data_IF_345610080678
#
_entry.id   IF_345610080678
#
_cell.length_a   1.000
_cell.length_b   1.000
_cell.length_c   1.000
_cell.angle_alpha   90.00
_cell.angle_beta   90.00
_cell.angle_gamma   90.00
#
_symmetry.space_group_name_H-M   'P 1'
#
loop_
_entity.id
_entity.type
_entity.pdbx_description
1 polymer ?
#
# COMPACT_ATOMS: atom_id res chain seq x y z
N UNK A 1 6.36 -11.15 11.72
CA UNK A 1 6.93 -11.14 10.65
C UNK A 1 6.27 -9.59 10.72
N UNK A 2 7.45 -9.02 9.80
CA UNK A 2 7.68 -7.20 9.76
C UNK A 2 7.74 -7.16 8.41
N UNK A 3 6.92 -6.92 7.48
CA UNK A 3 6.65 -7.06 5.92
C UNK A 3 6.57 -5.27 5.28
N UNK A 4 7.20 -5.51 3.97
CA UNK A 4 6.90 -4.51 3.34
C UNK A 4 6.31 -4.84 2.09
N UNK A 5 4.95 -4.12 1.86
CA UNK A 5 4.63 -4.78 -0.12
C UNK A 5 4.75 -3.51 -0.81
N UNK A 6 5.29 -4.09 -1.47
CA UNK A 6 6.30 -2.83 -2.95
C UNK A 6 5.29 -3.22 -4.43
N UNK A 7 5.29 -2.15 -5.21
CA UNK A 7 3.92 -2.15 -6.28
C UNK A 7 3.84 -0.97 -6.42
N UNK A 8 3.35 -0.91 -7.71
CA UNK A 8 2.77 0.55 -8.18
C UNK A 8 1.24 0.53 -7.70
N UNK A 9 1.03 2.20 -7.41
CA UNK A 9 -0.64 2.38 -7.12
C UNK A 9 -1.74 1.14 -7.79
N UNK A 10 -2.59 0.79 -6.86
CA UNK A 10 -3.80 -0.30 -7.90
C UNK A 10 -3.26 -1.60 -8.03
N UNK A 11 -1.99 -2.29 -7.54
CA UNK A 11 -1.59 -3.17 -8.09
C UNK A 11 -1.91 -4.20 -7.03
N UNK A 12 -2.62 -4.15 -6.21
CA UNK A 12 -3.54 -4.71 -5.05
C UNK A 12 -3.04 -4.81 -3.90
N UNK A 13 -2.38 -4.36 -3.61
CA UNK A 13 -1.32 -4.26 -2.31
C UNK A 13 -2.75 -4.34 -0.77
N UNK A 14 -3.24 -3.19 -1.01
CA UNK A 14 -4.23 -3.25 0.23
C UNK A 14 -5.23 -4.85 0.52
N UNK A 15 -5.61 -4.91 -0.93
CA UNK A 15 -6.37 -6.34 -0.80
C UNK A 15 -5.38 -7.47 -0.32
N UNK A 16 -4.26 -7.63 -0.67
CA UNK A 16 -3.78 -8.88 -0.25
C UNK A 16 -2.72 -8.48 1.21
N UNK A 17 -2.76 -7.03 1.82
CA UNK A 17 -2.54 -6.92 3.06
C UNK A 17 -3.58 -7.53 4.14
N UNK A 18 -4.58 -7.26 3.94
CA UNK A 18 -6.02 -7.78 4.47
C UNK A 18 -5.72 -9.40 4.53
N UNK A 19 -5.30 -10.16 3.45
CA UNK A 19 -5.21 -11.97 3.52
C UNK A 19 -3.61 -11.92 4.82
N UNK A 20 -2.92 -11.25 4.30
CA UNK A 20 -1.78 -11.21 4.69
C UNK A 20 -1.54 -11.21 6.66
N UNK A 21 -2.41 -9.60 6.88
CA UNK A 21 -2.66 -9.57 8.36
C UNK A 21 -3.24 -9.98 9.02
N UNK A 22 -4.36 -10.87 8.16
CA UNK A 22 -5.39 -12.25 9.18
C UNK A 22 -4.42 -13.24 9.22
N UNK A 23 -3.43 -14.10 8.29
CA UNK A 23 -2.54 -14.75 8.35
C UNK A 23 -1.73 -15.08 9.42
N UNK A 24 -1.20 -13.90 9.15
CA UNK A 24 0.09 -13.48 9.92
C UNK A 24 -0.09 -12.87 11.63
N UNK A 25 -1.25 -12.53 12.05
CA UNK A 25 -1.91 -11.68 13.05
C UNK A 25 -0.72 -10.08 13.43
N UNK A 26 -0.90 -9.43 12.32
CA UNK A 26 -0.32 -8.72 12.45
C UNK A 26 -0.73 -7.24 11.92
N UNK A 27 -0.55 -5.95 12.78
CA UNK A 27 -1.60 -4.75 12.07
C UNK A 27 -1.18 -4.17 10.27
N UNK A 28 -2.18 -4.02 9.65
CA UNK A 28 -1.04 -3.18 8.53
C UNK A 28 -1.07 -1.95 8.93
N UNK A 29 -0.08 -1.10 8.53
CA UNK A 29 0.29 0.58 8.31
C UNK A 29 0.17 1.17 7.22
N UNK A 30 -0.69 1.26 6.75
CA UNK A 30 -1.02 2.17 5.23
C UNK A 30 -0.97 3.78 5.74
N UNK A 31 0.00 4.11 5.06
CA UNK A 31 0.08 5.59 5.05
C UNK A 31 -0.84 6.37 4.37
N UNK A 32 -1.18 6.42 3.53
CA UNK A 32 -2.21 6.35 2.65
C UNK A 32 -3.68 6.53 3.49
N UNK A 33 -4.20 5.58 4.26
CA UNK A 33 -5.09 5.23 4.89
C UNK A 33 -4.76 6.24 6.19
N UNK A 34 -3.88 6.23 6.86
CA UNK A 34 -3.77 7.26 7.90
C UNK A 34 -3.97 9.01 7.52
N UNK A 35 -3.40 8.89 5.84
CA UNK A 35 -3.52 10.68 5.67
C UNK A 35 -4.76 10.66 5.20
N UNK A 36 -5.49 10.07 4.80
CA UNK A 36 -7.33 9.70 4.28
C UNK A 36 -8.68 10.07 5.32
N UNK A 37 -7.73 9.63 6.71
CA UNK A 37 -8.47 9.90 8.06
C UNK A 37 -7.71 11.59 8.63
N UNK A 38 -7.07 11.46 8.82
CA UNK A 38 -6.81 13.21 8.75
C UNK A 38 -7.16 14.15 8.18
N UNK A 39 -7.20 14.25 6.67
CA UNK A 39 -8.58 14.48 5.63
C UNK A 39 -9.88 14.49 6.05
N UNK A 40 -10.17 13.44 6.30
CA UNK A 40 -11.29 13.64 7.07
C UNK A 40 -12.10 13.83 8.41
N UNK A 41 -11.28 14.19 9.28
CA UNK A 41 -11.18 14.60 10.60
C UNK A 41 -10.80 16.37 10.58
N UNK A 42 -10.50 16.58 9.04
CA UNK A 42 -10.30 18.05 9.23
C UNK A 42 -9.06 19.20 9.79
N UNK A 43 -8.28 18.21 10.12
CA UNK A 43 -7.00 18.08 10.52
C UNK A 43 -5.71 19.32 9.69
N UNK A 44 -5.32 20.46 10.01
CA UNK A 44 -4.54 21.24 9.56
C UNK A 44 -3.42 20.39 8.24
N UNK A 45 -2.83 19.12 8.92
CA UNK A 45 -2.00 18.12 7.72
C UNK A 45 -2.73 17.30 7.19
N UNK A 46 -4.06 17.07 7.49
CA UNK A 46 -5.08 16.11 6.67
C UNK A 46 -5.45 17.80 5.12
N UNK A 47 -5.59 18.72 5.69
CA UNK A 47 -6.24 20.07 4.72
C UNK A 47 -4.74 19.60 3.63
N UNK A 48 -3.62 19.69 4.10
CA UNK A 48 -2.55 19.83 3.23
C UNK A 48 -2.17 18.49 2.32
N UNK A 49 -2.66 17.13 3.12
CA UNK A 49 -2.54 15.98 2.71
C UNK A 49 -3.34 16.07 1.19
N UNK A 50 -4.30 16.57 1.64
CA UNK A 50 -5.75 16.13 0.40
C UNK A 50 -5.34 17.28 -0.99
N UNK A 51 -4.74 18.19 -0.91
CA UNK A 51 -4.07 18.97 -2.38
C UNK A 51 -3.24 18.03 -2.82
N UNK A 52 -2.31 17.53 -2.33
CA UNK A 52 -1.09 16.90 -2.83
C UNK A 52 -1.51 15.31 -3.22
N UNK A 53 -2.29 14.85 -2.40
CA UNK A 53 -2.84 13.61 -2.92
C UNK A 53 -3.73 13.60 -4.24
N UNK A 54 -4.58 14.97 -3.96
CA UNK A 54 -5.48 15.04 -5.52
C UNK A 54 -4.85 15.10 -6.63
N UNK A 55 -3.38 15.88 -6.24
CA UNK A 55 -2.92 15.92 -7.09
C UNK A 55 -2.17 15.04 -7.71
N UNK A 56 -2.31 14.01 -7.45
CA UNK A 56 -1.04 12.35 -7.63
C UNK A 56 0.01 11.96 -7.14
N UNK A 57 0.75 13.49 -6.00
CA UNK A 57 1.78 13.25 -5.60
C UNK A 57 1.95 12.81 -4.08
N UNK A 58 3.21 12.83 -3.52
CA UNK A 58 3.79 12.31 -2.99
C UNK A 58 3.56 13.30 -1.74
N UNK A 59 3.19 12.84 -0.22
CA UNK A 59 3.42 13.93 0.93
C UNK A 59 4.43 14.02 1.36
N UNK A 60 5.28 15.17 2.09
CA UNK A 60 6.82 15.45 2.48
C UNK A 60 7.30 14.10 3.33
N UNK A 61 8.69 13.85 3.07
CA UNK A 61 9.53 12.49 3.73
C UNK A 61 9.21 12.89 5.17
N UNK A 62 9.35 14.10 6.12
CA UNK A 62 9.51 14.16 7.44
C UNK A 62 8.34 13.69 8.06
N UNK A 63 7.17 14.12 7.03
CA UNK A 63 5.67 14.58 8.04
C UNK A 63 5.81 12.77 8.23
N UNK A 64 5.50 12.29 6.83
CA UNK A 64 5.29 10.23 6.47
C UNK A 64 6.38 9.25 7.89
N UNK A 65 7.59 9.50 7.53
CA UNK A 65 8.39 9.25 8.58
C UNK A 65 7.84 9.42 10.08
N UNK A 66 7.23 10.82 10.36
CA UNK A 66 7.20 10.80 11.61
C UNK A 66 5.90 10.34 12.19
N UNK A 67 4.81 10.10 11.13
CA UNK A 67 3.53 9.52 11.62
C UNK A 67 3.49 8.27 11.61
N UNK A 68 4.66 7.19 10.46
CA UNK A 68 4.87 6.10 10.93
C UNK A 68 5.88 5.77 12.41
N UNK A 69 6.62 6.54 12.44
CA UNK A 69 7.80 6.26 14.05
C UNK A 69 6.13 6.17 14.82
N UNK A 70 5.45 7.32 15.36
CA UNK A 70 4.51 7.17 16.02
C UNK A 70 3.57 5.68 16.08
N UNK A 71 2.82 5.67 14.70
CA UNK A 71 2.35 4.34 14.74
C UNK A 71 3.16 3.12 15.23
N UNK A 72 4.52 3.07 15.03
CA UNK A 72 5.34 1.27 15.18
C UNK A 72 5.54 1.88 16.85
N UNK A 73 4.56 2.64 17.76
CA UNK A 73 5.38 2.90 19.09
C UNK A 73 3.73 2.16 19.71
N UNK A 74 2.71 1.97 18.93
CA UNK A 74 1.33 0.88 19.43
C UNK A 74 1.93 0.08 19.51
N UNK A 75 1.12 -0.88 20.89
CA UNK A 75 1.70 -1.92 21.75
C UNK A 75 0.94 -3.03 20.29
N UNK A 76 0.03 -2.76 19.58
CA UNK A 76 -0.41 -4.10 18.57
C UNK A 76 0.95 -4.31 17.69
N UNK A 77 1.83 -3.35 17.60
CA UNK A 77 3.09 -3.32 16.65
C UNK A 77 4.03 -4.55 17.05
N UNK A 78 4.37 -4.96 18.04
CA UNK A 78 5.03 -5.16 19.31
C UNK A 78 5.69 -6.84 18.28
N UNK A 79 4.72 -7.70 17.50
CA UNK A 79 4.79 -8.73 17.41
C UNK A 79 4.95 -8.79 15.82
N UNK A 80 5.02 -7.49 15.41
CA UNK A 80 5.28 -7.16 13.48
C UNK A 80 4.31 -6.57 13.35
N UNK A 81 4.16 -6.10 11.72
CA UNK A 81 4.08 -5.21 11.61
C UNK A 81 3.64 -5.99 9.69
N UNK A 82 3.07 -4.78 9.02
CA UNK A 82 2.84 -5.05 7.73
C UNK A 82 2.69 -3.61 7.10
N UNK A 83 3.53 -3.03 6.39
CA UNK A 83 3.56 -1.70 5.42
C UNK A 83 2.98 -1.83 4.36
N UNK A 84 2.27 -1.02 3.75
CA UNK A 84 1.29 -0.63 2.74
C UNK A 84 1.19 0.45 2.53
N UNK A 85 2.08 1.22 0.92
CA UNK A 85 2.92 2.07 0.46
C UNK A 85 3.15 2.87 1.52
N UNK A 86 4.05 2.14 2.13
CA UNK A 86 5.01 2.96 2.78
C UNK A 86 6.49 1.71 2.64
N UNK A 87 7.98 2.24 2.50
CA UNK A 87 8.49 3.32 2.01
C UNK A 87 8.07 3.21 0.37
N UNK A 88 7.92 5.09 -0.22
CA UNK A 88 7.60 5.31 -1.19
C UNK A 88 8.75 5.98 -1.47
N UNK A 89 9.98 6.30 -1.21
CA UNK A 89 11.23 6.79 -1.39
C UNK A 89 12.55 6.52 -0.69
N UNK A 90 13.44 6.66 -0.92
CA UNK A 90 14.50 6.81 -0.89
C UNK A 90 15.25 6.80 0.49
N UNK A 91 15.06 8.65 1.21
CA UNK A 91 14.72 9.20 1.96
C UNK A 91 13.95 8.36 3.48
N UNK A 92 12.43 7.79 2.74
CA UNK A 92 11.73 7.09 4.06
C UNK A 92 12.63 5.37 4.29
N UNK A 93 12.83 5.09 3.13
CA UNK A 93 13.58 3.65 3.41
C UNK A 93 14.76 3.92 4.54
N UNK A 94 16.21 4.65 4.08
CA UNK A 94 16.98 4.95 4.96
C UNK A 94 16.57 5.59 6.61
N UNK A 95 15.74 5.98 7.15
CA UNK A 95 14.81 6.53 7.91
C UNK A 95 14.63 5.68 8.82
N UNK A 96 14.22 4.72 8.05
CA UNK A 96 13.60 3.30 8.86
C UNK A 96 14.87 2.67 9.07
N UNK A 97 15.32 2.32 8.26
CA UNK A 97 17.13 1.51 8.61
C UNK A 97 18.11 2.23 9.84
N UNK A 98 18.13 3.46 9.75
CA UNK A 98 18.91 3.93 10.83
C UNK A 98 17.81 3.93 11.77
N UNK A 99 16.53 4.25 12.04
CA UNK A 99 15.59 3.86 13.01
C UNK A 99 15.92 2.40 13.88
N UNK A 100 16.42 1.64 13.02
CA UNK A 100 17.05 0.32 13.43
C UNK A 100 15.20 -0.75 13.10
N UNK A 101 14.17 0.15 12.06
CA UNK A 101 13.17 -0.79 11.94
C UNK A 101 13.23 -2.16 10.96
N UNK A 102 13.21 -3.12 11.56
CA UNK A 102 13.74 -4.24 11.30
C UNK A 102 12.17 -4.47 10.25
N UNK A 103 12.55 -5.23 9.25
CA UNK A 103 12.18 -5.81 7.87
C UNK A 103 12.61 -7.50 8.11
N UNK A 104 11.36 -8.47 8.24
CA UNK A 104 11.94 -9.81 7.49
C UNK A 104 11.67 -9.97 6.24
N UNK A 105 11.11 -9.09 5.55
CA UNK A 105 10.31 -9.54 4.15
C UNK A 105 10.33 -8.07 3.19
N UNK A 106 10.41 -8.33 2.32
CA UNK A 106 9.85 -7.28 1.22
C UNK A 106 9.10 -7.87 0.07
N UNK A 107 7.81 -7.57 -0.14
CA UNK A 107 7.11 -8.89 -1.06
C UNK A 107 7.22 -7.45 -2.53
N UNK A 108 7.17 -7.64 -3.68
CA UNK A 108 7.29 -6.83 -4.87
C UNK A 108 5.74 -7.69 -5.42
N UNK A 109 4.51 -6.60 -5.68
CA UNK A 109 3.55 -7.75 -6.01
C UNK A 109 3.54 -6.88 -7.78
N UNK A 110 4.14 -7.00 -9.05
CA UNK A 110 4.72 -6.26 -10.12
C UNK A 110 3.17 -6.59 -11.22
N UNK A 111 2.88 -5.19 -11.39
CA UNK A 111 1.64 -5.19 -12.46
C UNK A 111 1.63 -4.31 -13.36
N UNK A 112 1.56 -4.59 -14.75
CA UNK A 112 1.75 -3.56 -15.86
C UNK A 112 0.65 -2.75 -15.96
N UNK A 113 1.33 -1.29 -16.33
CA UNK A 113 0.67 0.11 -15.93
C UNK A 113 -0.61 0.34 -16.76
N UNK A 114 -0.94 -0.53 -18.03
CA UNK A 114 -2.20 -0.89 -19.10
C UNK A 114 -3.02 -1.47 -18.03
N UNK A 115 -2.89 -2.21 -17.21
CA UNK A 115 -3.82 -3.51 -16.00
C UNK A 115 -3.84 -2.36 -14.54
N UNK A 116 -2.76 -1.70 -14.45
CA UNK A 116 -2.94 -0.59 -13.22
C UNK A 116 -3.91 0.70 -13.41
N UNK A 117 -4.05 1.21 -14.62
CA UNK A 117 -4.89 2.08 -14.88
C UNK A 117 -6.30 1.14 -15.23
N UNK A 118 -6.47 0.40 -15.62
CA UNK A 118 -7.65 -0.70 -15.70
C UNK A 118 -8.30 -0.54 -14.28
N UNK A 119 -7.45 -1.14 -13.52
CA UNK A 119 -7.87 -1.53 -12.10
C UNK A 119 -8.63 -0.45 -11.24
N UNK A 120 -7.45 0.86 -11.64
CA UNK A 120 -8.02 1.86 -10.51
C UNK A 120 -9.09 3.20 -11.04
N UNK A 121 -9.08 2.82 -12.54
CA UNK A 121 -10.48 3.69 -13.23
C UNK A 121 -11.76 2.69 -12.05
N UNK A 122 -11.74 1.68 -12.82
CA UNK A 122 -13.16 0.59 -12.11
C UNK A 122 -13.06 0.35 -10.71
N UNK A 123 -12.45 0.94 -10.24
CA UNK A 123 -12.29 1.02 -8.51
C UNK A 123 -13.72 1.36 -7.88
N UNK A 124 -14.36 1.48 -6.61
CA UNK A 124 -15.07 1.57 -5.86
C UNK A 124 -14.45 1.57 -4.59
N UNK A 125 -14.84 2.29 -4.08
CA UNK A 125 -14.90 2.07 -1.82
C UNK A 125 -16.33 2.64 -1.22
N UNK A 126 -16.49 1.75 -0.54
CA UNK A 126 -17.00 2.14 1.01
C UNK A 126 -16.35 3.06 1.77
N UNK A 127 -16.16 4.20 1.94
CA UNK A 127 -15.98 5.01 2.66
C UNK A 127 -15.40 5.29 4.35
N UNK A 128 -16.16 4.38 4.88
CA UNK A 128 -16.66 4.42 6.34
C UNK A 128 -15.59 3.32 6.65
N UNK A 129 -15.90 1.79 5.90
CA UNK A 129 -15.30 0.65 6.14
C UNK A 129 -13.80 -0.27 5.44
N UNK A 130 -13.73 0.83 4.46
CA UNK A 130 -12.04 1.06 3.13
C UNK A 130 -12.20 -0.29 2.66
N UNK A 131 -14.10 -0.90 2.48
CA UNK A 131 -14.15 -1.84 1.58
C UNK A 131 -13.88 -1.49 -0.21
N UNK A 132 -13.39 -2.61 -0.81
CA UNK A 132 -13.10 -1.77 -2.31
C UNK A 132 -13.74 -3.11 -3.14
N UNK A 133 -14.23 -2.11 -4.15
CA UNK A 133 -14.95 -3.11 -5.25
C UNK A 133 -14.42 -2.68 -6.42
N UNK A 134 -14.75 -3.43 -7.53
CA UNK A 134 -13.79 -2.91 -8.81
C UNK A 134 -15.66 -3.34 -9.89
N UNK A 135 -15.80 -2.43 -10.85
CA UNK A 135 -17.00 -2.01 -11.50
C UNK A 135 -17.21 -3.85 -12.47
N UNK A 136 -15.90 -4.43 -12.96
CA UNK A 136 -16.13 -5.17 -13.78
C UNK A 136 -15.05 -6.56 -13.29
N UNK A 137 -14.27 -6.52 -12.37
CA UNK A 137 -13.70 -7.92 -11.70
C UNK A 137 -13.93 -8.22 -10.45
N UNK A 138 -14.56 -7.46 -9.42
CA UNK A 138 -15.23 -7.55 -8.26
C UNK A 138 -16.22 -7.02 -8.22
N UNK A 139 -16.99 -6.48 -8.59
CA UNK A 139 -18.50 -6.03 -9.01
C UNK A 139 -19.42 -6.29 -7.48
N UNK A 140 -20.09 -5.44 -6.81
CA UNK A 140 -20.72 -5.76 -5.90
C UNK A 140 -22.11 -5.85 -6.37
N UNK A 141 -22.30 -7.00 -5.68
CA UNK A 141 -24.35 -7.25 -5.44
C UNK A 141 -25.21 -6.46 -6.10
N UNK A 142 -25.37 -5.56 -5.38
CA UNK A 142 -25.93 -4.29 -6.16
C UNK A 142 -24.80 -3.36 -6.87
N UNK A 143 -25.11 -2.86 -7.94
CA UNK A 143 -24.35 -1.38 -8.41
C UNK A 143 -24.13 -0.60 -7.73
N UNK A 144 -23.16 -0.26 -7.14
CA UNK A 144 -22.95 1.42 -6.25
C UNK A 144 -22.96 1.20 -4.80
N UNK A 145 -23.15 -0.26 -4.49
CA UNK A 145 -23.80 0.16 -2.77
C UNK A 145 -22.52 -1.52 -2.20
N UNK A 146 -22.35 -0.69 -1.32
CA UNK A 146 -21.72 -2.04 -0.18
C UNK A 146 -22.40 -3.50 0.25
N UNK A 147 -21.45 -4.30 -0.36
CA UNK A 147 -22.52 -5.59 -0.02
C UNK A 147 -22.72 -5.82 1.56
N UNK A 148 -21.79 -5.50 2.41
CA UNK A 148 -22.58 -5.33 3.96
C UNK A 148 -23.26 -4.42 4.60
N UNK A 149 -23.30 -3.01 4.11
CA UNK A 149 -24.27 -1.80 4.58
C UNK A 149 -25.02 -1.26 3.66
N UNK A 150 -24.99 -1.63 2.16
CA UNK A 150 -25.94 -0.99 1.23
C UNK A 150 -25.68 0.29 1.21
N UNK A 151 -24.81 1.09 2.01
CA UNK A 151 -24.37 2.26 1.47
C UNK A 151 -23.86 2.73 0.23
N UNK A 152 -23.15 3.49 -0.14
CA UNK A 152 -22.84 4.08 -1.84
C UNK A 152 -20.99 3.90 -1.94
N UNK A 153 -21.19 3.10 -2.83
CA UNK A 153 -19.50 3.19 -2.78
C UNK A 153 -19.23 4.52 -3.96
N UNK A 154 -18.16 4.87 -3.96
CA UNK A 154 -17.92 6.32 -3.97
C UNK A 154 -16.75 6.12 -5.31
N UNK A 155 -16.14 6.41 -6.25
CA UNK A 155 -14.97 6.97 -6.82
C UNK A 155 -14.04 7.37 -6.03
N UNK A 156 -12.84 7.49 -5.52
CA UNK A 156 -12.18 8.23 -5.29
C UNK A 156 -11.60 9.33 -5.92
N UNK A 157 -11.07 10.73 -5.81
CA UNK A 157 -10.41 11.78 -6.63
C UNK A 157 -9.09 11.39 -7.42
N UNK A 158 -8.44 10.62 -6.58
CA UNK A 158 -6.88 9.83 -6.86
C UNK A 158 -7.63 8.72 -7.97
N UNK A 159 -8.54 8.14 -8.32
CA UNK A 159 -8.52 7.00 -9.36
C UNK A 159 -9.31 7.11 -10.40
N UNK A 160 -8.98 8.79 -10.52
CA UNK A 160 -9.61 9.33 -11.67
C UNK A 160 -8.36 9.04 -12.89
N UNK A 161 -8.74 8.71 -14.43
CA UNK A 161 -7.51 8.32 -15.32
C UNK A 161 -6.18 8.95 -14.97
N UNK A 162 -6.69 10.32 -15.06
CA UNK A 162 -5.16 11.35 -15.29
C UNK A 162 -4.53 11.42 -14.51
N UNK A 163 -4.87 11.83 -13.14
CA UNK A 163 -4.64 11.20 -11.29
C UNK A 163 -3.75 9.80 -11.58
N UNK A 164 -4.63 9.04 -11.80
CA UNK A 164 -4.11 7.34 -11.85
C UNK A 164 -2.22 7.62 -13.09
N UNK A 165 -2.49 7.97 -13.67
CA UNK A 165 -1.11 8.21 -14.67
C UNK A 165 -0.30 9.21 -14.41
N UNK A 166 -0.84 10.55 -13.07
CA UNK A 166 0.56 10.86 -12.85
C UNK A 166 0.82 10.05 -11.38
N UNK A 167 -0.04 9.33 -10.93
CA UNK A 167 0.72 8.68 -9.61
C UNK A 167 1.53 7.46 -10.42
N UNK A 168 1.37 7.05 -11.66
CA UNK A 168 2.33 5.95 -11.99
C UNK A 168 3.56 6.71 -12.24
N UNK A 169 3.71 7.71 -12.85
CA UNK A 169 4.28 8.22 -13.33
C UNK A 169 5.62 8.91 -12.12
N UNK A 170 5.23 9.50 -11.02
CA UNK A 170 5.76 9.58 -9.91
C UNK A 170 6.15 8.12 -8.93
N UNK A 171 4.85 7.13 -9.01
CA UNK A 171 6.07 5.86 -8.83
C UNK A 171 7.51 5.43 -9.43
N UNK A 172 7.09 5.60 -11.18
CA UNK A 172 8.51 4.86 -11.77
C UNK A 172 9.56 6.23 -11.20
N UNK A 173 9.09 7.40 -11.09
CA UNK A 173 10.13 8.23 -10.76
C UNK A 173 10.81 7.80 -9.35
N UNK A 174 10.14 8.00 -8.01
CA UNK A 174 10.79 7.85 -6.63
C UNK A 174 10.52 7.09 -6.17
N UNK A 175 9.70 5.66 -6.37
CA UNK A 175 9.44 4.16 -5.74
C UNK A 175 9.84 3.37 -6.05
N UNK A 176 9.70 2.91 -7.33
CA UNK A 176 10.25 1.78 -8.35
C UNK A 176 11.91 1.40 -7.96
N UNK A 177 12.45 2.65 -7.82
CA UNK A 177 14.07 2.77 -7.37
C UNK A 177 14.17 1.67 -5.95
N UNK A 178 13.50 1.79 -5.16
CA UNK A 178 13.64 0.87 -4.05
C UNK A 178 13.15 -0.72 -4.09
N UNK A 179 12.85 -1.59 -5.12
CA UNK A 179 12.88 -2.77 -5.98
C UNK A 179 14.66 -2.76 -5.94
N UNK A 180 15.58 -1.96 -6.40
CA UNK A 180 16.90 -2.14 -6.36
C UNK A 180 17.30 -1.86 -5.22
N UNK A 181 16.93 -0.94 -4.51
CA UNK A 181 17.53 -0.82 -3.24
C UNK A 181 17.47 -2.11 -2.26
N UNK A 182 15.88 -2.68 -2.05
CA UNK A 182 15.90 -3.74 -1.36
C UNK A 182 16.35 -4.93 -1.82
N UNK A 183 16.61 -5.64 -3.15
CA UNK A 183 17.19 -6.12 -3.60
C UNK A 183 18.80 -6.40 -3.63
N UNK A 184 19.47 -5.13 -3.60
CA UNK A 184 20.75 -4.63 -2.94
C UNK A 184 20.95 -5.20 -2.14
N UNK A 185 19.95 -4.99 -0.77
CA UNK A 185 19.85 -4.87 0.89
C UNK A 185 20.00 -6.60 0.77
N UNK A 186 18.89 -6.96 0.45
CA UNK A 186 18.73 -8.70 0.91
C UNK A 186 19.70 -9.75 0.38
N UNK A 187 20.82 -8.80 -1.16
CA UNK A 187 21.51 -9.56 -1.31
C UNK A 187 23.00 -9.63 -0.54
N UNK A 188 23.19 -8.47 0.15
CA UNK A 188 24.28 -8.34 0.76
C UNK A 188 24.21 -9.45 1.99
N UNK A 189 23.72 -10.16 2.28
CA UNK A 189 23.11 -10.72 3.48
C UNK A 189 23.44 -10.75 4.75
N UNK A 190 23.90 -9.36 4.99
CA UNK A 190 24.13 -8.56 6.06
C UNK A 190 23.17 -8.98 7.16
N UNK A 191 23.63 -8.42 8.52
CA UNK A 191 22.37 -9.10 9.66
C UNK A 191 21.52 -8.01 9.43
N UNK A 192 20.30 -8.47 9.82
CA UNK A 192 18.91 -7.63 9.55
C UNK A 192 18.51 -7.08 7.88
N UNK A 193 19.57 -7.43 7.14
CA UNK A 193 18.59 -7.80 5.54
C UNK A 193 17.60 -8.47 5.32
N UNK A 194 16.44 -8.00 4.77
CA UNK A 194 15.13 -8.65 4.67
C UNK A 194 15.40 -10.05 3.69
N UNK A 195 14.42 -10.80 3.69
CA UNK A 195 14.25 -11.26 2.12
C UNK A 195 13.04 -10.68 0.98
N UNK A 196 14.11 -10.81 -0.05
CA UNK A 196 13.39 -9.84 -1.04
C UNK A 196 12.43 -11.14 -1.56
N UNK A 197 11.02 -10.74 -2.33
CA UNK A 197 10.04 -11.85 -2.71
C UNK A 197 9.32 -11.09 -3.60
N UNK A 198 9.24 -11.80 -4.92
CA UNK A 198 8.76 -10.71 -6.21
C UNK A 198 7.28 -12.19 -6.62
N UNK A 199 6.38 -11.13 -6.97
CA UNK A 199 5.53 -11.89 -7.38
C UNK A 199 4.30 -11.70 -8.46
N UNK A 200 3.81 -12.22 -9.14
CA UNK A 200 3.00 -11.57 -10.58
C UNK A 200 1.43 -11.02 -9.89
N UNK A 201 1.04 -9.64 -9.94
CA UNK A 201 -0.14 -8.99 -9.00
C UNK A 201 -1.48 -9.43 -10.35
N UNK A 202 -0.96 -10.18 -11.46
CA UNK A 202 -2.14 -10.53 -12.41
C UNK A 202 -2.51 -11.84 -12.41
N UNK A 203 -4.13 -11.89 -12.38
CA UNK A 203 -4.82 -12.86 -12.14
C UNK A 203 -6.09 -12.57 -10.74
N UNK A 204 -6.51 -13.89 -10.73
CA UNK A 204 -7.42 -14.00 -9.38
C UNK A 204 -6.74 -13.83 -8.32
N UNK A 205 -7.64 -13.07 -7.89
CA UNK A 205 -7.16 -12.72 -5.93
C UNK A 205 -6.76 -13.60 -5.33
N UNK A 206 -7.50 -14.90 -5.49
CA UNK A 206 -7.01 -15.58 -4.75
C UNK A 206 -5.83 -16.48 -4.76
N UNK A 207 -5.56 -16.66 -6.18
CA UNK A 207 -4.09 -17.19 -6.91
C UNK A 207 -3.21 -16.14 -6.60
N UNK A 208 -3.23 -14.67 -6.22
CA UNK A 208 -1.74 -14.09 -6.32
C UNK A 208 -2.13 -14.27 -4.59
N UNK A 209 -2.72 -13.94 -3.73
CA UNK A 209 -2.69 -14.65 -2.06
C UNK A 209 -1.87 -15.89 -1.67
N UNK A 210 -2.54 -16.81 -2.73
CA UNK A 210 -1.34 -18.12 -2.39
C UNK A 210 -0.37 -18.35 -2.87
N UNK A 211 0.17 -17.24 -3.83
CA UNK A 211 1.68 -16.77 -4.57
C UNK A 211 2.28 -16.26 -3.38
N UNK A 212 1.19 -15.08 -2.64
CA UNK A 212 2.16 -14.35 -1.43
C UNK A 212 2.39 -14.93 -0.42
N UNK A 213 1.46 -16.00 0.51
CA UNK A 213 1.74 -17.12 0.96
C UNK A 213 3.13 -17.88 1.21
N UNK A 214 2.61 -18.47 -0.14
CA UNK A 214 4.06 -19.45 -0.60
C UNK A 214 5.08 -18.94 -0.94
N UNK A 215 5.70 -17.25 -1.17
CA UNK A 215 6.75 -16.34 -1.32
C UNK A 215 6.98 -16.04 0.66
N UNK A 216 6.23 -16.33 1.35
CA UNK A 216 6.75 -15.95 2.65
C UNK A 216 6.58 -16.68 3.55
N UNK A 217 6.26 -17.68 3.49
CA UNK A 217 6.57 -19.23 3.87
C UNK A 217 8.12 -19.73 3.91
N UNK A 218 8.71 -19.28 2.82
CA UNK A 218 10.52 -19.67 2.17
C UNK A 218 11.25 -18.58 2.42
#
# INVERSE_FOLDING_TARGET
>A
MRLILLGAPGAGKGTQANFIKEKFNIPQISTGDMLRAAVKEGTPLGLEAKKVMDAGGLVSDDIIIGLVKDRLKQPDCANGYLFDGFPRTIPQADAMKEAGVGIDYVLEIDVPDEAIIERMSGRRVHQPSGRTYHVKFNPPKVAGKDDVTGEELIQRDDDKEETVRKRLAVYHDQTEVLVGYYNKWAASAQPGAPKYRKIAGVGPVETIRDNAFKALAE
#
